data_IF_271262725817
#
_entry.id   IF_271262725817
#
_cell.length_a   1.000
_cell.length_b   1.000
_cell.length_c   1.000
_cell.angle_alpha   90.00
_cell.angle_beta   90.00
_cell.angle_gamma   90.00
#
_symmetry.space_group_name_H-M   'P 1'
#
loop_
_entity.id
_entity.type
_entity.pdbx_description
1 polymer ?
#
# COMPACT_ATOMS: atom_id res chain seq x y z
N UNK A 1 6.61 -0.76 22.22
CA UNK A 1 7.64 0.01 21.40
C UNK A 1 6.67 0.92 20.17
N UNK A 2 7.57 2.21 20.11
CA UNK A 2 6.54 3.17 18.88
C UNK A 2 7.35 3.08 17.86
N UNK A 3 6.70 2.10 17.23
CA UNK A 3 7.67 2.09 15.62
C UNK A 3 8.30 3.86 15.15
N UNK A 4 9.81 3.69 14.51
CA UNK A 4 10.36 4.32 13.92
C UNK A 4 9.34 5.39 12.65
N UNK A 5 8.87 6.10 12.85
CA UNK A 5 8.09 6.98 11.49
C UNK A 5 8.95 6.72 10.76
N UNK A 6 8.77 6.27 9.15
CA UNK A 6 9.83 6.61 8.31
C UNK A 6 9.11 7.74 6.98
N UNK A 7 9.61 8.85 7.05
CA UNK A 7 8.68 10.12 6.76
C UNK A 7 8.59 9.82 5.25
N UNK A 8 9.93 9.23 4.44
CA UNK A 8 10.54 9.38 3.18
C UNK A 8 9.06 8.04 2.35
N UNK A 9 8.40 7.57 2.80
CA UNK A 9 7.34 6.21 2.74
C UNK A 9 5.71 6.84 3.34
N UNK A 10 5.56 8.31 3.52
CA UNK A 10 4.08 8.69 3.97
C UNK A 10 3.46 8.99 2.13
N UNK A 11 2.68 8.57 2.55
CA UNK A 11 1.65 9.57 1.63
C UNK A 11 1.57 10.84 1.63
N UNK A 12 1.15 11.82 0.36
CA UNK A 12 0.58 13.04 0.77
C UNK A 12 -0.52 13.38 2.13
N UNK A 13 -1.58 12.03 2.13
CA UNK A 13 -2.71 12.57 3.05
C UNK A 13 -2.38 12.49 4.10
N UNK A 14 -1.19 11.42 4.80
CA UNK A 14 -0.61 11.29 6.02
C UNK A 14 0.26 12.20 6.36
N UNK A 15 1.19 12.65 5.34
CA UNK A 15 2.13 13.67 5.90
C UNK A 15 1.60 15.21 6.08
N UNK A 16 0.30 15.48 5.28
CA UNK A 16 -0.62 16.46 5.63
C UNK A 16 -1.20 16.80 6.97
N UNK A 17 -1.55 15.40 7.42
CA UNK A 17 -1.97 14.69 8.79
C UNK A 17 -0.97 14.45 10.01
N UNK A 18 0.41 14.90 9.57
CA UNK A 18 1.43 14.42 10.35
C UNK A 18 1.89 16.22 10.83
N UNK A 19 1.84 17.14 9.81
CA UNK A 19 1.81 18.29 9.73
C UNK A 19 1.11 19.14 10.45
N UNK A 20 -0.85 19.09 10.32
CA UNK A 20 -0.91 19.71 10.82
C UNK A 20 -1.33 19.42 12.38
N UNK A 21 -0.82 18.27 13.03
CA UNK A 21 -1.00 17.99 13.80
C UNK A 21 -0.24 18.64 15.20
N UNK A 22 1.06 19.11 14.20
CA UNK A 22 1.98 19.68 15.07
C UNK A 22 2.04 21.52 14.55
N UNK A 23 1.30 21.77 13.95
CA UNK A 23 1.00 23.26 13.35
C UNK A 23 2.02 23.55 12.22
N UNK A 24 2.49 22.93 11.35
CA UNK A 24 3.21 22.56 10.18
C UNK A 24 2.32 22.96 9.07
N UNK A 25 3.03 24.28 8.52
CA UNK A 25 2.16 24.98 7.41
C UNK A 25 2.32 23.58 6.54
N UNK A 26 1.26 23.73 5.50
CA UNK A 26 1.23 22.73 4.15
C UNK A 26 1.88 23.10 3.37
N UNK A 27 2.53 22.46 2.52
CA UNK A 27 3.41 23.29 1.06
C UNK A 27 3.59 22.06 0.17
N UNK A 28 4.51 21.82 -0.58
CA UNK A 28 4.70 20.89 -1.42
C UNK A 28 4.77 19.49 -0.42
N UNK A 29 4.82 18.40 -1.18
CA UNK A 29 5.20 17.78 -0.66
C UNK A 29 6.96 17.05 -0.22
N UNK A 30 7.54 17.72 -0.80
CA UNK A 30 9.17 17.88 -0.27
C UNK A 30 9.09 18.98 0.49
N UNK A 31 8.93 19.59 0.65
CA UNK A 31 8.63 20.36 2.19
C UNK A 31 8.09 20.09 3.43
N UNK A 32 6.79 19.33 2.85
CA UNK A 32 6.06 18.86 4.02
C UNK A 32 7.38 17.77 4.68
N UNK A 33 7.98 17.19 3.89
CA UNK A 33 8.52 16.28 4.18
C UNK A 33 10.08 16.46 5.19
N UNK A 34 10.55 17.66 4.66
CA UNK A 34 11.79 18.44 4.96
C UNK A 34 11.36 18.85 6.38
N UNK A 35 9.99 20.10 6.71
CA UNK A 35 9.71 20.18 7.60
C UNK A 35 9.34 19.39 8.65
N UNK A 36 8.57 18.55 8.27
CA UNK A 36 8.05 17.36 9.58
C UNK A 36 9.86 16.43 9.95
N UNK A 37 10.60 16.03 9.06
CA UNK A 37 12.27 15.38 10.01
C UNK A 37 12.90 16.54 10.58
N UNK A 38 12.56 18.12 10.14
CA UNK A 38 13.18 18.57 11.48
C UNK A 38 12.34 19.16 12.44
N UNK A 39 10.96 19.37 12.57
CA UNK A 39 10.01 18.72 13.72
C UNK A 39 10.30 17.23 14.65
N UNK A 40 10.81 16.75 14.14
CA UNK A 40 11.00 15.44 14.70
C UNK A 40 12.19 14.94 15.25
N UNK A 41 13.41 15.42 14.28
CA UNK A 41 14.86 16.07 14.91
C UNK A 41 14.29 16.79 16.47
N UNK A 42 14.45 18.00 16.35
CA UNK A 42 13.73 18.92 17.19
C UNK A 42 13.24 18.32 18.58
N UNK A 43 12.33 17.46 18.50
CA UNK A 43 11.10 16.86 19.51
C UNK A 43 12.62 15.60 20.06
N UNK A 44 13.32 14.91 18.85
CA UNK A 44 14.07 14.07 19.93
C UNK A 44 15.30 14.80 20.27
N UNK A 45 16.05 16.05 20.26
CA UNK A 45 16.96 16.83 20.85
C UNK A 45 16.10 17.47 22.32
N UNK A 46 14.66 16.93 22.46
CA UNK A 46 14.15 17.53 23.60
C UNK A 46 13.61 19.17 23.52
N UNK A 47 13.65 19.58 22.41
CA UNK A 47 13.14 21.14 22.35
C UNK A 47 11.82 20.97 22.06
N UNK A 48 11.12 21.47 23.10
CA UNK A 48 9.87 21.65 23.26
C UNK A 48 8.82 22.57 22.40
N UNK A 49 8.78 22.04 21.34
CA UNK A 49 7.44 22.89 20.31
C UNK A 49 6.24 23.17 20.73
N UNK A 50 5.83 24.19 20.67
CA UNK A 50 4.70 24.83 21.20
C UNK A 50 3.55 23.79 20.03
N UNK A 51 2.65 22.54 20.94
CA UNK A 51 1.94 21.85 19.79
C UNK A 51 0.76 22.51 19.99
N UNK A 52 -0.21 22.69 18.46
CA UNK A 52 -1.25 23.48 18.69
C UNK A 52 -2.42 22.72 19.42
N UNK A 53 -3.39 23.16 19.81
CA UNK A 53 -4.64 22.17 19.95
C UNK A 53 -5.10 20.94 18.84
N UNK A 54 -4.48 19.67 19.33
CA UNK A 54 -5.40 18.81 18.36
C UNK A 54 -6.47 19.04 17.33
N UNK A 55 -6.42 19.08 16.25
CA UNK A 55 -7.24 19.66 15.06
C UNK A 55 -8.28 18.81 14.86
N UNK A 56 -8.45 17.20 15.07
CA UNK A 56 -9.52 16.31 15.03
C UNK A 56 -10.19 15.91 16.01
N UNK A 57 -11.69 15.53 15.53
CA UNK A 57 -12.67 14.82 16.57
C UNK A 57 -12.33 13.71 17.05
N UNK A 58 -12.38 12.40 17.95
CA UNK A 58 -12.44 11.07 17.89
C UNK A 58 -12.97 10.29 16.85
N UNK A 59 -14.06 10.81 16.16
CA UNK A 59 -15.23 10.49 14.90
C UNK A 59 -14.19 10.39 13.24
N UNK A 60 -13.94 11.90 13.25
CA UNK A 60 -12.57 11.55 12.06
C UNK A 60 -11.62 10.77 12.28
N UNK A 61 -10.74 10.88 13.13
CA UNK A 61 -10.10 10.05 13.57
C UNK A 61 -9.94 8.32 13.30
N UNK A 62 -11.34 8.22 13.88
CA UNK A 62 -11.60 6.64 13.13
C UNK A 62 -12.45 6.31 12.25
N UNK A 63 -12.92 7.73 11.77
CA UNK A 63 -13.46 7.26 10.13
C UNK A 63 -12.24 7.08 9.06
N UNK A 64 -11.21 7.81 9.41
CA UNK A 64 -9.73 7.99 8.73
C UNK A 64 -9.03 6.65 9.16
N UNK A 65 -8.91 5.94 10.41
CA UNK A 65 -8.73 4.55 10.53
C UNK A 65 -9.59 3.41 9.46
N UNK A 66 -10.29 2.98 9.97
CA UNK A 66 -11.56 2.25 9.38
C UNK A 66 -11.41 2.31 8.07
N UNK A 67 -11.25 3.40 7.26
CA UNK A 67 -11.43 3.22 5.73
C UNK A 67 -9.82 2.60 5.52
N UNK A 68 -9.03 2.95 6.20
CA UNK A 68 -7.54 2.13 6.10
C UNK A 68 -7.17 0.65 6.24
N UNK A 69 -8.08 0.03 6.72
CA UNK A 69 -7.88 -0.93 7.51
C UNK A 69 -7.93 -1.89 6.33
N UNK A 70 -8.71 -2.14 5.61
CA UNK A 70 -9.77 -3.12 4.74
C UNK A 70 -8.50 -3.15 3.58
N UNK A 71 -8.01 -1.82 2.49
CA UNK A 71 -6.81 -1.98 2.06
C UNK A 71 -5.33 -2.37 2.70
N UNK A 72 -5.63 -2.39 3.60
CA UNK A 72 -4.24 -3.06 3.95
C UNK A 72 -4.12 -4.18 4.48
N UNK A 73 -5.50 -5.45 5.00
CA UNK A 73 -6.01 -6.80 4.94
C UNK A 73 -5.53 -7.37 3.65
N UNK A 74 -5.81 -6.85 2.50
CA UNK A 74 -5.99 -6.78 0.89
C UNK A 74 -4.27 -6.61 0.66
N UNK A 75 -3.59 -5.75 1.19
CA UNK A 75 -2.10 -5.61 0.86
C UNK A 75 -1.31 -6.92 1.58
N UNK A 76 -1.66 -6.97 2.47
CA UNK A 76 -1.31 -8.24 3.48
C UNK A 76 -1.51 -9.65 2.52
N UNK A 77 -2.33 -9.79 2.31
CA UNK A 77 -3.00 -10.86 1.42
C UNK A 77 -1.79 -11.45 0.29
N UNK A 78 -1.23 -9.93 -0.34
CA UNK A 78 -1.02 -9.93 -1.53
C UNK A 78 0.79 -9.67 -1.49
N UNK A 79 0.54 -9.82 -0.58
CA UNK A 79 2.51 -10.05 -0.22
C UNK A 79 3.29 -10.89 -0.82
N UNK A 80 3.83 -11.31 -1.77
CA UNK A 80 5.08 -12.47 -2.48
C UNK A 80 6.37 -12.10 -1.82
N UNK A 81 6.63 -10.73 -1.52
CA UNK A 81 7.91 -11.16 -1.62
C UNK A 81 8.45 -10.19 0.11
N UNK A 82 9.08 -10.85 0.85
CA UNK A 82 9.91 -10.05 2.27
C UNK A 82 10.30 -9.31 2.25
N UNK A 83 11.10 -9.09 1.08
CA UNK A 83 12.07 -7.66 1.59
C UNK A 83 11.95 -6.47 0.10
N UNK A 84 9.96 -6.61 -0.20
CA UNK A 84 9.58 -5.94 -0.77
C UNK A 84 9.45 -4.26 -0.17
N UNK A 85 9.57 -3.59 -1.07
CA UNK A 85 9.03 -2.22 -0.59
C UNK A 85 7.08 -2.04 -0.29
N UNK A 86 6.87 -3.11 -0.33
CA UNK A 86 5.06 -3.04 -0.54
C UNK A 86 5.30 -3.75 1.41
N UNK A 87 5.93 -4.35 2.24
CA UNK A 87 6.11 -5.01 3.37
C UNK A 87 6.18 -3.22 3.75
N UNK A 88 7.26 -2.72 3.94
CA UNK A 88 7.91 -1.21 4.83
C UNK A 88 6.88 -0.59 4.30
N UNK A 89 6.19 -0.36 3.56
CA UNK A 89 4.80 0.38 2.95
C UNK A 89 3.43 0.32 3.96
N UNK A 90 3.42 -1.31 4.24
CA UNK A 90 2.54 -1.86 4.88
C UNK A 90 2.69 -1.19 6.89
N UNK A 91 4.10 -1.78 6.61
CA UNK A 91 4.73 -1.52 8.14
C UNK A 91 4.53 0.23 8.74
N UNK A 92 4.69 0.96 7.68
CA UNK A 92 5.00 2.68 7.80
C UNK A 92 3.62 2.71 8.07
N UNK A 93 2.52 2.37 7.22
CA UNK A 93 1.62 2.64 7.37
C UNK A 93 0.24 2.17 8.66
N UNK A 94 0.82 1.15 9.16
CA UNK A 94 0.16 0.51 10.49
C UNK A 94 0.49 1.70 11.92
N UNK A 95 2.03 1.74 11.63
CA UNK A 95 2.47 2.97 12.59
C UNK A 95 2.49 3.87 12.61
N UNK A 96 1.72 4.52 11.38
CA UNK A 96 0.73 5.92 11.25
C UNK A 96 -0.47 5.57 12.01
N UNK A 97 -1.27 4.72 11.86
CA UNK A 97 -2.57 4.56 12.36
C UNK A 97 -2.76 3.87 13.72
N UNK A 98 -1.30 3.11 14.18
CA UNK A 98 -1.11 3.46 15.59
C UNK A 98 -0.95 4.82 16.26
N UNK A 99 0.14 5.86 15.66
CA UNK A 99 0.30 7.09 15.82
C UNK A 99 -1.25 7.83 16.02
N UNK A 100 -1.78 7.41 15.33
CA UNK A 100 -3.27 8.59 14.71
C UNK A 100 -4.43 7.89 16.28
N UNK A 101 -4.15 6.93 16.30
CA UNK A 101 -5.07 6.14 17.40
C UNK A 101 -4.83 6.61 18.65
N UNK A 102 -3.43 6.77 19.27
CA UNK A 102 -2.91 7.26 20.08
C UNK A 102 -3.13 8.65 20.49
N UNK A 103 -3.65 9.59 19.50
CA UNK A 103 -3.82 10.78 19.89
C UNK A 103 -5.14 11.13 19.60
N UNK A 104 -6.06 10.17 19.77
CA UNK A 104 -7.55 10.58 19.50
C UNK A 104 -7.50 10.28 20.96
N UNK A 105 -9.05 11.21 21.69
CA UNK A 105 -9.56 11.38 22.76
C UNK A 105 -10.69 11.48 22.88
N UNK A 106 -10.54 9.45 23.38
CA UNK A 106 -12.37 9.13 23.77
C UNK A 106 -13.02 10.10 24.53
N UNK A 107 -14.24 10.48 25.02
CA UNK A 107 -14.95 11.10 25.64
C UNK A 107 -15.99 10.34 26.29
N UNK A 108 -16.39 9.01 25.86
CA UNK A 108 -17.16 8.34 26.74
C UNK A 108 -16.79 6.63 26.43
N UNK A 109 -17.76 5.60 27.22
CA UNK A 109 -17.11 4.33 27.43
C UNK A 109 -17.30 3.52 26.13
N UNK A 110 -18.25 4.21 24.98
CA UNK A 110 -18.57 3.49 24.28
C UNK A 110 -17.12 3.53 22.62
N UNK A 111 -16.80 5.05 22.80
CA UNK A 111 -15.66 5.89 22.31
C UNK A 111 -14.54 4.44 22.79
N UNK A 112 -14.54 4.82 24.09
CA UNK A 112 -12.67 4.12 24.78
C UNK A 112 -13.19 2.65 24.35
N UNK A 113 -14.44 1.93 24.48
CA UNK A 113 -14.39 0.45 24.03
C UNK A 113 -14.02 0.63 22.34
N UNK A 114 -14.52 1.31 21.30
CA UNK A 114 -14.59 1.46 19.86
C UNK A 114 -12.93 1.72 19.94
N UNK A 115 -12.24 2.43 20.43
CA UNK A 115 -10.47 2.84 20.21
C UNK A 115 -10.53 1.22 20.60
N UNK A 116 -10.29 0.73 22.04
CA UNK A 116 -9.84 -0.73 22.20
C UNK A 116 -10.32 -1.84 21.35
N UNK A 117 -11.04 -1.81 20.73
CA UNK A 117 -11.37 -2.83 19.45
C UNK A 117 -10.63 -2.56 18.30
N UNK A 118 -10.63 -1.23 17.64
CA UNK A 118 -9.47 -0.80 17.16
C UNK A 118 -8.01 -1.50 17.09
N UNK A 119 -7.37 -1.12 18.26
CA UNK A 119 -6.08 -1.22 18.69
C UNK A 119 -6.06 -2.42 18.61
N UNK A 120 -6.57 -3.34 18.72
CA UNK A 120 -6.70 -5.14 18.94
C UNK A 120 -6.52 -5.44 17.31
N UNK A 121 -7.41 -4.92 16.24
CA UNK A 121 -7.27 -5.07 14.89
C UNK A 121 -5.47 -4.55 14.43
N UNK A 122 -5.35 -3.38 14.69
CA UNK A 122 -4.05 -3.01 14.58
C UNK A 122 -2.94 -3.70 14.85
N UNK A 123 -3.00 -4.29 15.61
CA UNK A 123 -1.67 -5.19 16.65
C UNK A 123 -1.61 -6.69 15.91
N UNK A 124 -3.08 -6.97 15.54
CA UNK A 124 -3.12 -8.85 14.77
C UNK A 124 -2.45 -8.15 13.20
N UNK A 125 -3.08 -7.10 12.66
CA UNK A 125 -2.33 -7.09 11.03
C UNK A 125 -0.63 -6.53 11.22
N UNK A 126 -0.34 -5.94 12.49
CA UNK A 126 1.11 -5.65 12.26
C UNK A 126 1.83 -7.21 12.58
N UNK A 127 1.15 -7.99 13.56
CA UNK A 127 1.40 -9.53 13.78
C UNK A 127 1.68 -10.17 12.29
N UNK A 128 0.36 -10.57 11.31
CA UNK A 128 0.00 -10.62 10.34
C UNK A 128 1.36 -10.56 9.45
N UNK A 129 1.70 -9.28 9.36
CA UNK A 129 2.71 -8.77 8.06
C UNK A 129 3.81 -9.32 8.70
N UNK A 130 4.25 -9.13 10.34
CA UNK A 130 5.64 -10.23 9.91
C UNK A 130 5.23 -11.82 10.07
N UNK A 131 4.85 -12.52 10.78
CA UNK A 131 4.05 -13.35 9.99
C UNK A 131 4.53 -14.32 9.06
N UNK A 132 3.63 -13.77 7.82
CA UNK A 132 3.90 -13.35 6.63
C UNK A 132 5.16 -13.22 6.01
N UNK A 133 5.96 -12.15 6.41
CA UNK A 133 7.26 -11.85 5.95
C UNK A 133 7.94 -13.16 6.09
N UNK A 134 8.26 -13.55 7.30
CA UNK A 134 8.41 -14.75 7.64
C UNK A 134 8.37 -16.23 7.20
N UNK A 135 7.06 -16.53 6.90
CA UNK A 135 6.85 -17.47 6.06
C UNK A 135 8.01 -17.21 4.53
N UNK A 136 7.32 -16.60 3.77
CA UNK A 136 7.93 -15.94 2.84
C UNK A 136 9.35 -15.94 2.28
N UNK A 137 10.77 -15.73 3.35
CA UNK A 137 11.82 -15.96 3.90
C UNK A 137 12.44 -17.17 3.59
N UNK A 138 11.31 -18.12 4.50
CA UNK A 138 11.65 -19.72 4.77
C UNK A 138 11.59 -20.17 3.77
N UNK A 139 10.48 -19.67 2.67
CA UNK A 139 9.79 -19.99 1.51
C UNK A 139 11.47 -20.06 0.08
N UNK A 140 12.09 -18.94 0.47
CA UNK A 140 13.03 -18.66 -0.15
C UNK A 140 14.19 -19.10 -0.12
N UNK A 141 14.29 -19.36 1.02
CA UNK A 141 15.56 -20.18 1.70
C UNK A 141 15.66 -22.11 1.39
N UNK A 142 14.78 -22.68 0.66
CA UNK A 142 14.65 -24.21 0.34
C UNK A 142 14.78 -24.33 -0.94
N UNK A 143 15.22 -23.14 -1.82
CA UNK A 143 15.76 -23.60 -2.98
C UNK A 143 17.29 -23.94 -2.95
N UNK A 144 16.74 -25.58 -3.65
CA UNK A 144 17.90 -26.44 -3.01
C UNK A 144 19.33 -26.36 -3.64
N UNK A 145 20.40 -26.23 -2.28
CA UNK A 145 21.82 -26.01 -2.86
C UNK A 145 21.73 -26.92 -3.95
N UNK A 146 21.52 -27.73 -4.99
CA UNK A 146 21.77 -28.34 -6.31
C UNK A 146 21.96 -27.48 -7.22
N UNK A 147 21.21 -26.54 -7.26
CA UNK A 147 21.54 -25.27 -8.17
C UNK A 147 22.76 -24.87 -7.67
N UNK A 148 23.36 -24.50 -7.12
CA UNK A 148 24.55 -23.65 -6.57
C UNK A 148 25.93 -24.62 -7.07
N UNK A 149 25.67 -25.57 -7.38
CA UNK A 149 27.18 -26.56 -7.74
C UNK A 149 26.83 -26.34 -9.25
N UNK A 150 25.64 -26.10 -10.32
CA UNK A 150 25.83 -25.86 -11.47
C UNK A 150 26.49 -24.83 -11.88
N UNK A 151 26.19 -23.73 -11.43
CA UNK A 151 26.63 -21.99 -11.69
C UNK A 151 28.24 -22.03 -11.25
N UNK A 152 28.95 -22.89 -10.44
CA UNK A 152 30.21 -23.25 -10.45
C UNK A 152 31.46 -23.63 -11.33
N UNK A 153 30.57 -24.21 -12.30
CA UNK A 153 31.03 -25.14 -13.32
C UNK A 153 31.32 -24.46 -14.50
N UNK A 154 30.65 -23.71 -14.64
CA UNK A 154 30.64 -22.31 -16.21
C UNK A 154 32.01 -21.78 -16.03
N UNK A 155 33.04 -22.13 -16.77
CA UNK A 155 34.28 -21.35 -16.68
C UNK A 155 33.50 -19.82 -17.38
N UNK A 156 34.31 -18.97 -16.49
CA UNK A 156 34.07 -17.26 -16.59
C UNK A 156 35.11 -17.39 -18.03
N UNK A 157 34.31 -17.32 -19.13
CA UNK A 157 35.11 -16.62 -20.03
C UNK A 157 35.83 -15.58 -20.65
N UNK A 158 37.10 -15.94 -20.00
CA UNK A 158 37.97 -15.05 -19.77
C UNK A 158 37.91 -13.73 -20.93
N UNK A 159 37.23 -12.72 -20.57
CA UNK A 159 37.00 -11.60 -21.48
C UNK A 159 38.30 -11.20 -22.54
N UNK A 160 37.75 -11.86 -23.37
CA UNK A 160 38.62 -11.34 -24.88
C UNK A 160 38.11 -9.53 -24.68
N UNK A 161 39.79 -8.66 -24.35
CA UNK A 161 39.66 -7.63 -24.54
C UNK A 161 39.69 -7.51 -25.93
N UNK A 162 39.04 -7.39 -26.44
CA UNK A 162 38.48 -6.96 -27.95
C UNK A 162 39.04 -5.60 -27.89
N UNK A 163 40.65 -4.50 -28.44
CA UNK A 163 40.81 -3.25 -28.24
C UNK A 163 39.75 -2.51 -29.57
N UNK A 164 38.44 -2.51 -29.07
CA UNK A 164 38.25 -1.18 -30.18
C UNK A 164 38.44 -0.07 -30.54
N UNK A 165 39.07 0.30 -31.33
CA UNK A 165 39.83 1.61 -31.97
C UNK A 165 38.64 2.14 -32.14
N UNK A 166 38.86 3.49 -31.91
CA UNK A 166 37.83 4.74 -32.45
C UNK A 166 37.28 4.66 -34.07
N UNK A 167 36.04 4.27 -33.83
CA UNK A 167 34.96 3.61 -34.58
C UNK A 167 33.70 4.38 -34.92
N UNK A 168 33.43 6.06 -35.17
CA UNK A 168 32.51 6.29 -35.60
C UNK A 168 31.64 5.47 -36.46
N UNK A 169 30.15 5.14 -36.17
CA UNK A 169 29.05 4.89 -36.71
C UNK A 169 28.52 3.07 -36.62
N UNK A 170 28.17 2.87 -35.53
CA UNK A 170 27.44 1.48 -35.35
C UNK A 170 26.37 0.94 -34.32
N UNK A 171 26.04 2.16 -33.78
CA UNK A 171 25.05 1.77 -32.73
C UNK A 171 23.84 1.70 -32.84
N UNK A 172 23.57 0.74 -33.54
CA UNK A 172 21.70 0.32 -34.11
C UNK A 172 21.38 -0.81 -34.57
N UNK A 173 22.42 -2.50 -33.91
CA UNK A 173 22.50 -3.30 -33.91
C UNK A 173 21.93 -4.14 -32.10
N UNK A 174 23.32 -3.48 -31.35
CA UNK A 174 22.59 -3.51 -30.03
C UNK A 174 21.49 -3.75 -29.22
N UNK A 175 20.92 -2.28 -29.60
CA UNK A 175 19.61 -2.06 -28.89
C UNK A 175 18.22 -3.12 -29.41
N UNK A 176 18.59 -3.55 -30.79
CA UNK A 176 17.39 -4.68 -31.13
C UNK A 176 17.42 -6.15 -30.48
N UNK A 177 18.91 -6.72 -29.95
CA UNK A 177 19.03 -7.79 -29.28
C UNK A 177 18.50 -7.63 -27.48
N UNK A 178 18.60 -6.49 -27.25
CA UNK A 178 18.28 -6.10 -25.42
C UNK A 178 16.37 -6.10 -25.66
N UNK A 179 16.06 -5.37 -26.55
CA UNK A 179 14.58 -5.30 -27.24
C UNK A 179 13.53 -7.09 -27.02
N UNK A 180 14.51 -7.83 -27.96
CA UNK A 180 13.95 -9.37 -27.93
C UNK A 180 14.36 -9.96 -26.85
N UNK A 181 15.46 -9.73 -25.99
CA UNK A 181 15.22 -10.46 -24.93
C UNK A 181 13.93 -10.10 -23.56
N UNK A 182 13.67 -9.14 -23.48
CA UNK A 182 13.07 -8.46 -22.86
C UNK A 182 11.31 -8.92 -23.07
N UNK A 183 10.84 -9.00 -24.64
CA UNK A 183 9.79 -9.35 -24.77
C UNK A 183 9.32 -11.12 -24.88
N UNK A 184 10.76 -11.58 -24.52
CA UNK A 184 10.37 -13.49 -24.59
C UNK A 184 9.87 -13.50 -22.82
N UNK A 185 10.35 -12.94 -22.31
CA UNK A 185 10.53 -12.86 -20.47
C UNK A 185 8.69 -12.50 -20.36
N UNK A 186 8.34 -11.43 -20.75
CA UNK A 186 7.12 -11.05 -20.85
C UNK A 186 5.90 -11.75 -21.10
N UNK A 187 6.18 -12.67 -22.50
CA UNK A 187 5.31 -13.51 -22.65
C UNK A 187 5.22 -14.93 -22.45
N UNK A 188 6.92 -15.37 -21.34
CA UNK A 188 6.62 -16.49 -20.85
C UNK A 188 6.20 -15.98 -19.41
N UNK A 189 5.84 -15.03 -18.74
CA UNK A 189 5.08 -14.68 -17.76
C UNK A 189 3.54 -14.63 -17.65
N UNK A 190 2.96 -14.04 -18.99
CA UNK A 190 1.79 -14.02 -19.38
C UNK A 190 0.96 -15.49 -19.57
N UNK A 191 1.95 -16.34 -19.97
CA UNK A 191 1.38 -17.77 -20.45
C UNK A 191 1.37 -18.04 -19.11
N UNK A 192 2.49 -18.35 -17.97
CA UNK A 192 2.00 -18.58 -16.88
C UNK A 192 0.69 -18.00 -15.98
N UNK A 193 0.41 -17.11 -16.31
CA UNK A 193 -0.74 -16.48 -15.44
C UNK A 193 -1.66 -17.51 -16.52
N UNK A 194 -2.06 -17.73 -17.57
CA UNK A 194 -3.02 -18.24 -18.36
C UNK A 194 -3.04 -19.74 -18.38
N UNK A 195 -2.29 -20.01 -17.41
CA UNK A 195 -2.31 -21.69 -17.38
C UNK A 195 -3.09 -21.69 -15.98
N UNK A 196 -2.04 -20.94 -15.12
CA UNK A 196 -2.79 -20.97 -14.00
C UNK A 196 -4.75 -20.57 -13.46
N UNK A 197 -4.61 -19.77 -14.62
CA UNK A 197 -6.37 -19.23 -14.60
C UNK A 197 -7.54 -20.41 -14.94
N UNK A 198 -6.88 -21.30 -16.03
CA UNK A 198 -7.40 -22.65 -16.71
C UNK A 198 -7.56 -23.42 -15.34
N UNK A 199 -6.71 -23.92 -14.82
CA UNK A 199 -7.06 -25.24 -13.92
C UNK A 199 -7.91 -24.61 -12.55
N UNK A 200 -8.03 -23.18 -12.53
CA UNK A 200 -8.74 -22.90 -11.51
C UNK A 200 -11.00 -22.59 -11.66
N UNK A 201 -10.81 -22.56 -13.51
CA UNK A 201 -12.30 -23.12 -13.58
C UNK A 201 -12.28 -24.13 -14.08
N UNK A 202 -11.09 -25.21 -14.70
CA UNK A 202 -11.80 -26.15 -15.28
C UNK A 202 -11.94 -27.26 -14.18
N UNK A 203 -12.51 -27.13 -12.55
CA UNK A 203 -12.69 -28.06 -11.60
C UNK A 203 -14.54 -27.66 -11.27
N UNK A 204 -15.18 -27.04 -11.72
CA UNK A 204 -16.30 -26.76 -11.35
C UNK A 204 -16.99 -28.22 -12.58
N UNK A 205 -16.81 -29.32 -12.03
CA UNK A 205 -17.70 -30.57 -11.76
C UNK A 205 -18.96 -30.44 -11.71
N UNK A 206 -19.67 -30.84 -13.28
CA UNK A 206 -21.23 -31.84 -12.67
C UNK A 206 -21.88 -31.51 -11.70
N UNK A 207 -22.68 -30.29 -12.39
CA UNK A 207 -24.22 -30.46 -11.77
C UNK A 207 -25.00 -31.04 -12.66
N UNK A 208 -25.23 -32.24 -11.20
CA UNK A 208 -26.64 -33.65 -11.75
C UNK A 208 -27.81 -32.53 -12.31
N UNK A 209 -28.44 -32.90 -12.74
CA UNK A 209 -29.66 -33.21 -13.90
C UNK A 209 -30.94 -33.26 -13.46
N UNK A 210 -31.49 -32.77 -12.62
CA UNK A 210 -32.41 -33.38 -11.97
C UNK A 210 -33.26 -32.28 -11.83
N UNK A 211 -34.87 -32.52 -11.95
CA UNK A 211 -35.93 -32.01 -12.24
C UNK A 211 -36.44 -30.78 -13.12
N UNK A 212 -37.76 -31.42 -14.36
CA UNK A 212 -37.89 -29.89 -15.58
C UNK A 212 -38.95 -29.66 -15.04
N UNK A 213 -39.75 -29.37 -14.22
CA UNK A 213 -41.07 -29.39 -13.77
C UNK A 213 -41.04 -28.28 -12.18
N UNK A 214 -40.33 -26.81 -11.90
CA UNK A 214 -41.25 -25.82 -11.19
C UNK A 214 -41.37 -24.84 -11.78
N UNK A 215 -42.39 -24.74 -12.12
CA UNK A 215 -42.83 -22.83 -12.54
C UNK A 215 -43.34 -22.45 -11.34
N UNK A 216 -42.73 -21.69 -10.93
CA UNK A 216 -43.60 -20.81 -10.13
C UNK A 216 -42.91 -18.80 -10.57
N UNK A 217 -43.99 -18.42 -11.05
CA UNK A 217 -43.50 -16.95 -10.87
C UNK A 217 -43.81 -15.98 -10.03
N UNK A 218 -42.80 -15.16 -9.81
CA UNK A 218 -42.74 -14.09 -9.25
C UNK A 218 -41.72 -13.42 -9.32
N UNK A 219 -41.39 -12.55 -10.44
CA UNK A 219 -40.82 -11.33 -11.11
C UNK A 219 -41.58 -10.58 -11.61
N UNK A 220 -42.10 -8.96 -10.69
CA UNK A 220 -42.70 -8.19 -11.45
C UNK A 220 -42.47 -6.76 -9.67
N UNK A 221 -41.09 -6.55 -9.76
CA UNK A 221 -41.25 -4.70 -9.53
C UNK A 221 -40.16 -4.56 -9.47
N UNK A 222 -38.97 -3.01 -9.67
CA UNK A 222 -38.05 -2.49 -9.31
C UNK A 222 -37.07 -2.29 -10.34
N UNK A 223 -37.22 -2.17 -11.62
CA UNK A 223 -36.30 -1.19 -12.54
C UNK A 223 -36.66 0.55 -11.98
N UNK A 224 -35.92 0.75 -11.20
CA UNK A 224 -35.44 2.47 -11.33
C UNK A 224 -34.08 2.80 -11.73
N UNK A 225 -33.87 3.11 -12.93
CA UNK A 225 -32.93 3.95 -13.24
C UNK A 225 -32.57 5.18 -12.39
N UNK A 226 -31.53 5.90 -12.27
CA UNK A 226 -31.46 6.61 -11.60
C UNK A 226 -29.54 7.26 -11.29
N UNK A 227 -29.13 7.50 -12.11
CA UNK A 227 -28.01 8.54 -11.97
C UNK A 227 -27.82 9.71 -12.82
N UNK A 228 -28.10 10.58 -13.13
CA UNK A 228 -26.90 11.57 -12.74
C UNK A 228 -26.63 12.60 -12.22
N UNK A 229 -25.25 12.90 -12.43
CA UNK A 229 -24.37 14.35 -12.23
C UNK A 229 -25.30 15.19 -11.30
N UNK A 230 -25.26 15.99 -10.40
CA UNK A 230 -25.58 17.70 -10.45
C UNK A 230 -23.92 17.89 -9.45
N UNK A 231 -23.01 18.89 -9.51
CA UNK A 231 -22.34 19.80 -8.84
C UNK A 231 -23.39 20.42 -8.70
N UNK A 232 -22.98 21.09 -7.21
CA UNK A 232 -23.81 22.44 -6.73
C UNK A 232 -22.75 23.11 -6.13
N UNK A 233 -21.74 24.00 -6.38
CA UNK A 233 -20.56 24.46 -5.28
C UNK A 233 -21.65 25.26 -4.21
N UNK A 234 -21.54 25.23 -3.24
CA UNK A 234 -22.70 26.48 -2.66
C UNK A 234 -20.92 27.28 -1.96
N UNK A 235 -20.73 28.63 -2.89
CA UNK A 235 -20.14 29.49 -2.02
C UNK A 235 -20.79 30.15 -1.28
N UNK A 236 -20.58 30.40 0.18
CA UNK A 236 -20.91 30.80 0.89
C UNK A 236 -20.35 32.66 1.17
N UNK A 237 -21.04 33.52 0.74
CA UNK A 237 -20.12 35.23 0.80
C UNK A 237 -20.50 35.32 2.78
N UNK A 238 -19.26 35.40 3.11
CA UNK A 238 -18.16 36.24 4.22
C UNK A 238 -19.43 37.54 4.46
N UNK A 239 -19.79 37.89 5.23
CA UNK A 239 -20.25 38.74 5.91
C UNK A 239 -19.34 40.12 6.32
N UNK A 240 -18.58 40.67 6.04
CA UNK A 240 -18.00 41.60 6.64
C UNK A 240 -18.63 42.53 7.63
N UNK A 241 -18.42 42.43 8.73
CA UNK A 241 -18.62 43.15 10.34
C UNK A 241 -17.97 44.21 10.28
N UNK A 242 -18.36 45.29 9.89
CA UNK A 242 -17.68 46.78 9.73
C UNK A 242 -18.65 47.33 10.98
N UNK A 243 -18.37 47.68 12.06
CA UNK A 243 -18.88 48.79 12.99
C UNK A 243 -17.65 49.47 13.93
N UNK A 244 -17.46 50.41 13.26
CA UNK A 244 -16.65 52.15 13.93
C UNK A 244 -17.79 52.66 15.23
#
# INVERSE_FOLDING_TARGET
MAGKLVISRLVQDKLTYECQVRGIGSGSVEEMRKSLAKAIRMENEGTTLPIPTYPYTFEEDMLAIRTKIEPIETGIAALTTSKSNKHKKLETTLNHLLGRLKRSKPQNDDEIKERSEVLGKILALMTDVDNRCEKIEKQQQIVPAELSILEKRMPRHSSFEQDFGDGDEEENELNLIVHQFTTQNYLYYAMCGFIAFFEEYGKAGDVEQDDPYRYRHSCLSGFTTASPFHHVFFITPYKLNTNL
#
